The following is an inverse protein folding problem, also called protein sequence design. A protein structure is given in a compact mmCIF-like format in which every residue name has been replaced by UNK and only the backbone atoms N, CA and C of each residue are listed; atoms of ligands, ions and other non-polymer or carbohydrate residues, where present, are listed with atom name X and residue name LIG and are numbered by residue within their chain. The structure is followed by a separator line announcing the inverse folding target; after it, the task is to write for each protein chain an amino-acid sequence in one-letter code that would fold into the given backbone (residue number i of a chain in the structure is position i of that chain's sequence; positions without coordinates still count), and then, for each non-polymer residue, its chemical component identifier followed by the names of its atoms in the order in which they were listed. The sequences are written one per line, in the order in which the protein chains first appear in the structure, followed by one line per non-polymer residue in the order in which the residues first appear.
data_IF_626198788990
#
_entry.id   IF_626198788990
#
_cell.length_a   1.000
_cell.length_b   1.000
_cell.length_c   1.000
_cell.angle_alpha   90.00
_cell.angle_beta   90.00
_cell.angle_gamma   90.00
#
_symmetry.space_group_name_H-M   'P 1'
#
loop_
_entity.id
_entity.type
_entity.pdbx_description
1 polymer ?
#
# COMPACT_ATOMS: atom_id res chain seq x y z
N UNK A 1 -15.96 8.76 14.17
CA UNK A 1 -15.87 9.74 13.02
C UNK A 1 -14.81 9.28 11.71
N UNK A 2 -15.03 9.09 11.06
CA UNK A 2 -14.73 8.17 9.72
C UNK A 2 -14.51 9.10 8.59
N UNK A 3 -14.96 9.73 8.13
CA UNK A 3 -14.85 10.84 7.13
C UNK A 3 -13.55 11.99 7.17
N UNK A 4 -13.63 12.55 8.33
CA UNK A 4 -12.65 13.46 8.53
C UNK A 4 -10.96 12.55 8.27
N UNK A 5 -10.82 11.26 8.77
CA UNK A 5 -10.00 10.39 9.06
C UNK A 5 -9.78 10.09 7.16
N UNK A 6 -11.00 10.01 6.47
CA UNK A 6 -10.33 9.74 5.27
C UNK A 6 -9.98 10.61 4.44
N UNK A 7 -10.85 11.95 4.80
CA UNK A 7 -9.98 13.11 3.54
C UNK A 7 -8.53 12.82 4.59
N UNK A 8 -8.07 12.94 5.87
CA UNK A 8 -6.98 13.34 5.77
C UNK A 8 -5.68 12.20 5.49
N UNK A 9 -6.03 10.78 5.18
CA UNK A 9 -5.57 9.77 4.55
C UNK A 9 -5.48 10.07 2.97
N UNK A 10 -6.20 10.44 2.14
CA UNK A 10 -6.31 10.94 1.19
C UNK A 10 -5.41 12.06 0.68
N UNK A 11 -5.18 13.26 1.84
CA UNK A 11 -4.49 14.62 1.61
C UNK A 11 -3.17 13.81 1.53
N UNK A 12 -2.67 13.07 2.92
CA UNK A 12 -1.22 12.49 2.86
C UNK A 12 -0.71 11.64 1.66
N UNK A 13 -1.84 10.81 0.91
CA UNK A 13 -1.63 9.77 -0.02
C UNK A 13 -1.38 10.73 -1.46
N UNK A 14 -1.86 12.00 -1.76
CA UNK A 14 -2.38 12.55 -2.84
C UNK A 14 -0.64 12.80 -3.45
N UNK A 15 -0.07 13.17 -2.34
CA UNK A 15 1.74 13.23 -2.84
C UNK A 15 2.07 12.06 -3.37
N UNK A 16 1.54 11.16 -3.33
CA UNK A 16 2.21 9.66 -3.77
C UNK A 16 1.85 9.69 -5.34
N UNK A 17 0.06 10.38 -5.78
CA UNK A 17 -0.33 10.30 -6.86
C UNK A 17 -0.42 11.09 -7.86
N UNK A 18 -0.21 10.84 -9.00
CA UNK A 18 0.24 11.34 -10.53
C UNK A 18 -1.28 12.24 -10.83
N UNK A 19 -2.58 11.85 -9.80
CA UNK A 19 -3.41 12.62 -10.04
C UNK A 19 -4.06 13.58 -9.16
N UNK A 20 -4.86 14.51 -9.44
CA UNK A 20 -5.34 15.63 -8.42
C UNK A 20 -6.61 15.25 -7.62
N UNK A 21 -6.31 14.95 -6.32
CA UNK A 21 -7.16 14.29 -5.25
C UNK A 21 -7.86 15.40 -4.37
N UNK A 22 -8.59 15.74 -4.30
CA UNK A 22 -9.33 16.32 -3.29
C UNK A 22 -10.58 15.61 -2.43
N UNK A 23 -10.55 15.78 -0.92
CA UNK A 23 -11.33 14.71 0.10
C UNK A 23 -12.46 16.09 0.48
N UNK A 24 -13.51 15.49 0.83
CA UNK A 24 -15.01 17.09 0.90
C UNK A 24 -14.89 15.93 2.25
N UNK A 25 -15.80 16.74 3.15
CA UNK A 25 -16.35 16.67 4.05
C UNK A 25 -18.30 16.94 4.31
N UNK A 26 -18.82 16.83 5.23
CA UNK A 26 -20.12 16.91 5.35
C UNK A 26 -20.64 18.09 5.66
N UNK A 27 -20.00 19.00 5.90
CA UNK A 27 -19.90 20.71 5.87
C UNK A 27 -19.50 21.00 4.46
N UNK A 28 -18.99 20.05 3.30
CA UNK A 28 -19.16 20.31 2.13
C UNK A 28 -20.27 20.01 1.30
N UNK A 29 -21.05 20.97 0.62
CA UNK A 29 -22.25 20.71 0.26
C UNK A 29 -22.24 20.40 -1.29
N UNK A 30 -23.40 19.43 -1.50
CA UNK A 30 -23.36 18.92 -2.84
C UNK A 30 -23.01 19.80 -4.11
N UNK A 31 -23.63 21.22 -4.06
CA UNK A 31 -23.13 21.74 -4.99
C UNK A 31 -22.22 22.30 -5.37
N UNK A 32 -21.40 22.68 -3.94
CA UNK A 32 -19.64 22.65 -4.48
C UNK A 32 -18.60 21.57 -4.93
N UNK A 33 -19.08 20.61 -4.43
CA UNK A 33 -18.43 19.18 -4.96
C UNK A 33 -18.92 19.28 -6.33
N UNK A 34 -19.75 19.50 -6.80
CA UNK A 34 -20.30 19.23 -8.68
C UNK A 34 -19.89 20.28 -9.03
N UNK A 35 -19.64 21.44 -8.93
CA UNK A 35 -18.79 22.49 -9.20
C UNK A 35 -17.01 21.97 -9.36
N UNK A 36 -16.51 21.72 -8.18
CA UNK A 36 -15.65 20.99 -8.49
C UNK A 36 -14.97 20.07 -8.81
N UNK A 37 -15.60 19.37 -8.74
CA UNK A 37 -15.26 17.95 -9.94
C UNK A 37 -15.64 18.17 -11.64
N UNK A 38 -16.50 19.27 -11.68
CA UNK A 38 -16.71 20.01 -13.17
C UNK A 38 -15.21 20.58 -13.40
N UNK A 39 -14.84 21.24 -12.63
CA UNK A 39 -13.40 21.94 -13.25
C UNK A 39 -11.92 21.11 -13.04
N UNK A 40 -12.36 20.32 -12.31
CA UNK A 40 -11.34 18.56 -12.37
C UNK A 40 -11.33 18.25 -13.62
N UNK A 41 -12.51 17.95 -14.03
CA UNK A 41 -12.89 17.36 -15.58
C UNK A 41 -12.11 18.45 -16.69
N UNK A 42 -12.38 19.22 -16.48
CA UNK A 42 -11.91 20.43 -17.27
C UNK A 42 -10.54 20.19 -17.65
N UNK A 43 -9.66 20.57 -16.33
CA UNK A 43 -8.60 20.59 -15.94
C UNK A 43 -7.93 19.22 -16.67
N UNK A 44 -8.59 18.24 -16.31
CA UNK A 44 -7.54 17.07 -17.18
C UNK A 44 -7.60 16.92 -18.26
N UNK A 45 -8.33 17.27 -19.02
CA UNK A 45 -8.96 17.71 -21.05
C UNK A 45 -9.19 16.23 -21.22
N UNK A 46 -9.78 15.61 -20.99
CA UNK A 46 -10.10 14.09 -20.93
C UNK A 46 -9.32 13.00 -21.36
N UNK A 47 -7.83 13.44 -20.46
CA UNK A 47 -6.84 12.83 -20.16
C UNK A 47 -7.44 11.49 -19.69
N UNK A 48 -7.00 10.05 -20.09
CA UNK A 48 -7.94 8.83 -19.88
C UNK A 48 -6.44 7.84 -19.09
N UNK A 49 -6.64 7.28 -17.88
CA UNK A 49 -5.79 6.88 -17.11
C UNK A 49 -5.37 5.70 -18.08
N UNK A 50 -4.08 5.76 -18.28
CA UNK A 50 -3.52 4.35 -18.47
C UNK A 50 -2.45 3.30 -17.71
N UNK A 51 -2.89 2.01 -17.29
CA UNK A 51 -1.87 1.15 -16.86
C UNK A 51 -0.86 1.46 -16.96
N UNK A 52 -0.31 1.22 -15.96
CA UNK A 52 1.47 1.12 -15.75
C UNK A 52 1.77 -0.06 -14.83
N UNK A 53 3.44 -0.48 -15.76
CA UNK A 53 3.91 -1.58 -14.67
C UNK A 53 3.73 -1.39 -12.93
N UNK A 54 3.61 -1.87 -12.23
CA UNK A 54 3.72 -2.02 -11.10
C UNK A 54 4.73 -1.49 -10.68
N UNK A 55 5.05 -0.74 -9.25
CA UNK A 55 6.50 -0.39 -8.60
C UNK A 55 6.47 -1.41 -7.64
N UNK A 56 7.70 -2.45 -8.71
CA UNK A 56 8.58 -3.46 -7.56
C UNK A 56 10.14 -2.91 -7.34
N UNK A 57 9.95 -3.47 -5.81
CA UNK A 57 11.41 -2.65 -4.80
C UNK A 57 12.23 -3.44 -5.17
N UNK A 58 13.62 -3.14 -5.40
CA UNK A 58 15.04 -3.76 -5.94
C UNK A 58 15.08 -4.82 -5.40
N UNK A 59 14.69 -5.19 -3.89
CA UNK A 59 14.98 -6.07 -3.14
C UNK A 59 14.27 -7.70 -3.11
N UNK A 60 12.84 -7.46 -3.94
CA UNK A 60 12.72 -8.76 -4.32
C UNK A 60 12.87 -9.36 -5.25
N UNK A 61 14.05 -8.79 -6.12
CA UNK A 61 15.32 -10.04 -7.14
C UNK A 61 16.08 -10.45 -6.49
N UNK A 62 16.47 -9.84 -5.00
CA UNK A 62 16.95 -10.59 -4.12
C UNK A 62 16.92 -12.29 -3.57
N UNK A 63 17.33 -13.37 -4.06
CA UNK A 63 17.18 -14.67 -3.50
C UNK A 63 17.46 -14.59 -2.07
N UNK A 64 18.22 -13.46 -1.31
CA UNK A 64 17.94 -13.86 0.24
C UNK A 64 16.50 -13.30 0.77
N UNK A 65 15.64 -12.51 0.03
CA UNK A 65 14.74 -12.02 0.74
C UNK A 65 13.90 -12.48 1.42
N UNK A 66 13.45 -12.57 2.33
CA UNK A 66 12.16 -13.32 3.14
C UNK A 66 11.03 -13.45 2.31
N UNK A 67 10.32 -14.38 1.63
CA UNK A 67 9.08 -14.38 0.96
C UNK A 67 8.01 -15.26 2.16
N UNK A 68 6.69 -14.64 1.78
CA UNK A 68 5.45 -15.68 2.85
C UNK A 68 4.61 -15.48 1.92
N UNK A 69 3.62 -16.21 1.59
CA UNK A 69 2.86 -16.54 0.71
C UNK A 69 1.23 -15.48 1.72
N UNK A 70 0.16 -15.14 0.72
CA UNK A 70 -0.89 -14.91 1.07
C UNK A 70 -1.69 -15.70 0.00
N UNK A 71 -2.61 -15.22 0.58
CA UNK A 71 -3.82 -16.03 -0.44
C UNK A 71 -4.05 -15.44 -2.14
N UNK A 72 -3.83 -14.58 -2.62
CA UNK A 72 -3.69 -13.80 -3.75
C UNK A 72 -2.16 -12.88 -4.09
N UNK A 73 -1.15 -13.78 -3.32
CA UNK A 73 0.22 -13.36 -3.82
C UNK A 73 1.65 -13.54 -2.67
N UNK A 74 2.20 -12.37 -2.14
CA UNK A 74 3.35 -13.19 -1.35
C UNK A 74 3.55 -11.65 -0.68
N UNK A 75 3.98 -11.54 0.18
CA UNK A 75 4.96 -10.39 1.20
C UNK A 75 6.52 -11.43 0.98
N UNK A 76 7.11 -9.78 0.67
CA UNK A 76 8.45 -9.80 0.38
C UNK A 76 8.99 -8.81 1.86
N UNK A 77 10.03 -9.51 2.25
CA UNK A 77 11.12 -8.35 2.96
C UNK A 77 12.03 -8.43 3.14
N UNK A 78 13.12 -7.61 2.75
CA UNK A 78 14.27 -7.21 2.70
C UNK A 78 15.00 -7.53 3.82
N UNK A 79 15.96 -9.40 3.90
CA UNK A 79 16.31 -9.58 5.24
C UNK A 79 17.78 -9.36 5.29
N UNK A 80 18.30 -8.07 4.54
CA UNK A 80 19.49 -7.90 4.68
C UNK A 80 19.24 -6.45 5.59
N UNK A 81 17.57 -5.82 5.57
CA UNK A 81 17.89 -4.61 6.36
C UNK A 81 17.04 -4.50 7.38
N UNK A 82 16.29 -6.33 7.38
CA UNK A 82 15.93 -6.87 8.84
C UNK A 82 16.28 -5.64 10.25
N UNK A 83 16.99 -5.44 10.45
CA UNK A 83 17.54 -5.52 11.99
C UNK A 83 17.03 -3.63 12.10
N UNK A 84 17.09 -3.08 10.82
CA UNK A 84 16.62 -1.29 10.57
C UNK A 84 15.30 -1.10 10.45
N UNK A 85 14.57 -2.09 9.73
CA UNK A 85 13.26 -1.68 9.29
C UNK A 85 12.34 -2.82 10.33
N UNK A 86 12.80 -3.65 11.53
CA UNK A 86 12.04 -4.65 12.20
C UNK A 86 10.89 -3.85 12.54
N UNK A 87 11.58 -3.03 13.54
CA UNK A 87 10.25 -2.39 15.03
C UNK A 87 9.44 -1.39 13.81
N UNK A 88 9.31 -0.84 12.66
CA UNK A 88 8.16 -0.45 11.83
C UNK A 88 7.40 -1.42 11.51
N UNK A 89 8.31 -2.58 11.00
CA UNK A 89 7.16 -3.36 9.80
C UNK A 89 6.46 -4.48 11.30
N UNK A 90 7.13 -4.79 12.85
CA UNK A 90 6.33 -5.11 13.33
C UNK A 90 5.06 -4.22 14.35
N UNK A 91 5.46 -3.36 13.90
CA UNK A 91 4.22 -2.16 14.29
C UNK A 91 3.17 -2.10 13.37
N UNK A 92 3.23 -1.99 12.21
CA UNK A 92 2.24 -1.55 11.05
C UNK A 92 1.85 -3.02 10.39
N UNK A 93 1.98 -3.76 10.69
CA UNK A 93 1.80 -5.27 10.55
C UNK A 93 0.79 -5.61 12.09
N UNK A 94 1.01 -4.85 12.74
CA UNK A 94 -0.23 -5.38 13.98
C UNK A 94 0.29 -6.74 14.93
N UNK A 95 1.45 -7.11 14.48
CA UNK A 95 2.51 -7.81 15.05
C UNK A 95 2.42 -9.44 14.11
N UNK A 96 1.74 -9.14 12.74
CA UNK A 96 1.49 -10.19 11.92
C UNK A 96 2.99 -10.92 11.52
N UNK A 97 4.27 -9.61 11.39
CA UNK A 97 5.29 -10.09 11.57
C UNK A 97 6.21 -10.11 12.22
N UNK A 98 6.91 -10.51 13.29
CA UNK A 98 7.88 -10.76 14.33
C UNK A 98 8.98 -11.30 13.70
N UNK A 99 10.28 -10.57 15.00
CA UNK A 99 11.41 -11.83 14.70
C UNK A 99 11.51 -13.34 15.15
N UNK A 100 12.13 -14.13 14.68
CA UNK A 100 12.64 -15.17 14.79
C UNK A 100 14.11 -15.48 15.01
N UNK A 101 14.85 -15.21 15.79
CA UNK A 101 16.22 -15.65 16.25
C UNK A 101 16.56 -14.60 14.78
N UNK A 102 16.18 -13.52 14.71
CA UNK A 102 17.09 -12.43 14.16
C UNK A 102 15.92 -12.28 12.29
N UNK A 103 15.10 -13.14 12.19
CA UNK A 103 14.44 -13.07 10.86
C UNK A 103 13.68 -12.99 10.62
N UNK A 104 12.62 -12.16 9.97
CA UNK A 104 11.45 -11.92 10.03
C UNK A 104 10.74 -13.22 9.17
N UNK A 105 10.09 -13.48 10.13
CA UNK A 105 8.84 -14.45 10.13
C UNK A 105 7.11 -14.02 10.57
N UNK A 106 6.23 -15.02 9.79
CA UNK A 106 4.98 -14.99 9.88
C UNK A 106 4.67 -15.61 11.44
N UNK A 107 3.61 -14.75 11.96
CA UNK A 107 3.39 -14.78 13.72
C UNK A 107 2.31 -16.29 13.69
N UNK A 108 1.61 -16.08 13.00
CA UNK A 108 0.87 -17.24 12.57
C UNK A 108 0.73 -18.23 11.77
N UNK A 109 -0.16 -19.78 11.54
CA UNK A 109 0.00 -20.48 10.81
C UNK A 109 0.02 -19.83 9.71
N UNK A 110 0.19 -20.89 8.33
CA UNK A 110 -0.03 -19.91 6.86
C UNK A 110 -1.23 -20.12 6.55
N UNK A 111 -1.89 -20.99 6.64
CA UNK A 111 -3.15 -20.84 6.58
C UNK A 111 -4.03 -19.41 7.14
N UNK A 112 -3.95 -19.35 8.18
CA UNK A 112 -4.45 -18.09 9.01
C UNK A 112 -3.53 -16.58 8.20
N UNK A 113 -2.27 -17.20 8.74
CA UNK A 113 -1.32 -16.07 7.59
C UNK A 113 -2.07 -15.09 6.75
N UNK A 114 -2.21 -16.34 5.57
CA UNK A 114 -2.40 -15.91 4.18
C UNK A 114 -4.06 -15.16 4.19
N UNK A 115 -5.21 -15.27 5.25
CA UNK A 115 -5.84 -14.54 4.77
C UNK A 115 -5.81 -13.13 5.27
N UNK A 116 -4.38 -12.80 6.13
CA UNK A 116 -4.53 -11.34 6.52
C UNK A 116 -3.87 -10.18 5.51
N UNK A 117 -4.20 -10.59 3.92
CA UNK A 117 -3.77 -9.56 3.02
C UNK A 117 -4.16 -8.33 3.52
N UNK A 118 -5.66 -7.69 4.03
CA UNK A 118 -6.20 -6.21 4.37
C UNK A 118 -4.73 -5.59 5.35
N UNK A 119 -4.54 -6.72 6.18
CA UNK A 119 -3.14 -5.88 7.21
C UNK A 119 -1.72 -5.73 7.20
N UNK A 120 -1.29 -6.64 5.81
CA UNK A 120 -0.09 -6.75 5.04
C UNK A 120 -0.21 -5.43 4.43
N UNK A 121 -1.19 -5.13 3.14
CA UNK A 121 -1.14 -3.46 2.50
C UNK A 121 -1.24 -2.89 3.17
N UNK A 122 -2.04 -2.52 4.69
CA UNK A 122 -1.66 -1.88 5.40
C UNK A 122 -0.06 -1.08 5.83
N UNK A 123 0.39 -2.54 6.03
CA UNK A 123 1.83 -2.62 6.63
C UNK A 123 2.77 -1.48 5.58
N UNK A 124 2.62 -2.36 4.30
CA UNK A 124 3.25 -1.29 2.76
C UNK A 124 2.89 -0.20 3.06
N UNK A 125 1.45 -0.23 3.13
CA UNK A 125 1.30 1.57 2.66
C UNK A 125 1.65 2.36 3.71
N UNK A 126 2.07 2.31 4.70
CA UNK A 126 2.64 3.03 5.96
C UNK A 126 3.89 3.04 5.88
N UNK A 127 5.06 1.75 5.80
CA UNK A 127 6.26 1.56 5.57
C UNK A 127 6.91 2.49 4.62
N UNK A 128 5.70 2.81 3.36
CA UNK A 128 6.01 3.76 2.50
C UNK A 128 5.83 5.04 2.71
N UNK A 129 4.67 5.64 2.99
CA UNK A 129 4.39 6.58 4.05
C UNK A 129 5.89 7.34 5.18
N UNK A 130 5.96 6.05 5.44
CA UNK A 130 7.48 6.53 6.64
C UNK A 130 8.88 6.76 5.73
N UNK A 131 9.04 6.37 4.53
CA UNK A 131 10.11 6.18 3.60
C UNK A 131 10.92 5.34 4.14
N UNK A 132 9.78 4.09 4.58
CA UNK A 132 10.80 2.62 5.27
C UNK A 132 11.03 1.80 3.62
N UNK A 133 11.87 1.31 3.50
CA UNK A 133 12.02 0.10 2.21
C UNK A 133 12.50 -0.77 2.69
N UNK A 134 12.16 -1.87 1.87
CA UNK A 134 12.13 -3.32 2.65
C UNK A 134 10.79 -4.25 3.12
N UNK A 135 9.56 -3.52 2.76
CA UNK A 135 8.37 -4.39 2.93
C UNK A 135 7.44 -4.23 1.62
N UNK A 136 7.16 -5.30 1.32
CA UNK A 136 6.23 -4.90 -0.11
C UNK A 136 5.40 -6.00 0.10
N UNK A 137 4.32 -5.88 -0.31
CA UNK A 137 3.16 -6.86 -0.56
C UNK A 137 2.74 -6.81 -2.37
N UNK A 138 3.13 -7.90 -2.79
CA UNK A 138 2.67 -8.04 -4.08
C UNK A 138 1.29 -9.06 -3.92
N UNK A 139 0.63 -8.42 -4.75
CA UNK A 139 -1.02 -9.53 -4.74
C UNK A 139 -0.97 -9.47 -6.47
N UNK A 140 -1.40 -10.70 -6.67
CA UNK A 140 -1.43 -11.55 -7.84
C UNK A 140 -2.83 -11.42 -8.54
N UNK A 141 -2.91 -10.32 -9.86
CA UNK A 141 -4.30 -9.27 -9.75
C UNK A 141 -4.74 -9.86 -11.57
N UNK A 142 -5.77 -11.25 -11.90
CA UNK A 142 -5.21 -11.80 -13.11
C UNK A 142 -5.86 -10.59 -14.06
N UNK A 143 -5.33 -10.47 -15.26
CA UNK A 143 -5.29 -9.29 -16.47
C UNK A 143 -4.82 -8.58 -16.09
N UNK A 144 -3.98 -7.90 -15.24
CA UNK A 144 -3.26 -6.60 -15.12
C UNK A 144 -2.61 -6.61 -15.81
N UNK A 145 -0.81 -7.72 -16.04
CA UNK A 145 -0.15 -7.61 -16.77
C UNK A 145 -0.44 -7.19 -17.92
N UNK A 146 -1.74 -7.53 -18.50
CA UNK A 146 -2.84 -7.37 -20.11
C UNK A 146 -2.68 -5.97 -20.48
N UNK A 147 -2.80 -5.43 -19.40
CA UNK A 147 -3.22 -3.83 -19.36
C UNK A 147 -1.86 -3.32 -19.31
N UNK A 148 -0.47 -3.24 -19.03
CA UNK A 148 0.58 -2.61 -18.74
C UNK A 148 1.68 -2.75 -19.72
#
# INVERSE_FOLDING_TARGET
NTEDRAVEILRRTSKLLRAAIQGYRKTDTPAFIAARFSELIANASGKKWKPRTPRVPEFVKDPSATKLLVKNGRVWIDTAQWSQIRAAVETHSGGLIIDREGQPAAALPNDEFATKDSELLACDVECRFAEIEGFYLELDIPGLDELV
#
